data_IF_832086266824
#
_entry.id   IF_832086266824
#
_cell.length_a   1.000
_cell.length_b   1.000
_cell.length_c   1.000
_cell.angle_alpha   90.00
_cell.angle_beta   90.00
_cell.angle_gamma   90.00
#
_symmetry.space_group_name_H-M   'P 1'
#
loop_
_entity.id
_entity.type
_entity.pdbx_description
1 polymer ?
#
# COMPACT_ATOMS: atom_id res chain seq x y z
N UNK A 1 -26.62 46.72 -25.10
CA UNK A 1 -27.02 45.65 -24.61
C UNK A 1 -25.72 44.42 -24.88
N UNK A 2 -24.95 44.18 -24.11
CA UNK A 2 -23.68 43.96 -23.68
C UNK A 2 -23.29 42.50 -24.09
N UNK A 3 -22.38 42.33 -25.05
CA UNK A 3 -21.88 41.42 -25.42
C UNK A 3 -21.17 40.88 -24.80
N UNK A 4 -21.05 40.35 -23.30
CA UNK A 4 -20.51 40.02 -22.41
C UNK A 4 -20.67 38.53 -21.64
N UNK A 5 -21.66 38.38 -22.12
CA UNK A 5 -22.28 37.51 -21.47
C UNK A 5 -21.93 35.93 -21.74
N UNK A 6 -21.34 35.55 -23.22
CA UNK A 6 -20.81 34.38 -23.50
C UNK A 6 -19.42 33.92 -23.10
N UNK A 7 -18.44 34.89 -21.99
CA UNK A 7 -17.26 34.71 -21.51
C UNK A 7 -17.23 33.65 -20.32
N UNK A 8 -18.52 33.33 -19.85
CA UNK A 8 -18.07 32.95 -18.70
C UNK A 8 -19.14 31.58 -18.09
N UNK A 9 -19.34 30.78 -19.56
CA UNK A 9 -20.07 29.49 -19.52
C UNK A 9 -19.13 28.16 -19.75
N UNK A 10 -18.12 28.44 -19.11
CA UNK A 10 -17.66 26.83 -18.73
C UNK A 10 -18.20 25.78 -17.51
N UNK A 11 -19.27 25.51 -18.03
CA UNK A 11 -19.54 24.28 -17.24
C UNK A 11 -18.60 23.69 -16.56
N UNK A 12 -17.96 23.96 -15.42
CA UNK A 12 -17.39 22.79 -14.39
C UNK A 12 -17.91 21.61 -14.51
N UNK A 13 -17.23 21.21 -15.37
CA UNK A 13 -18.10 19.49 -15.16
C UNK A 13 -17.73 19.06 -13.55
N UNK A 14 -17.94 18.78 -12.70
CA UNK A 14 -17.89 18.28 -11.63
C UNK A 14 -17.39 16.43 -11.58
N UNK A 15 -16.27 15.81 -11.70
CA UNK A 15 -15.93 14.83 -11.62
C UNK A 15 -16.95 14.27 -11.09
N UNK A 16 -17.82 13.13 -11.75
CA UNK A 16 -18.18 12.15 -10.74
C UNK A 16 -17.17 11.42 -9.79
N UNK A 17 -17.88 11.56 -8.47
CA UNK A 17 -17.18 10.41 -7.48
C UNK A 17 -17.04 9.23 -7.86
N UNK A 18 -16.08 8.33 -8.01
CA UNK A 18 -16.63 7.15 -7.97
C UNK A 18 -15.86 6.70 -6.72
N UNK A 19 -17.17 5.77 -6.25
CA UNK A 19 -17.17 4.65 -5.12
C UNK A 19 -15.41 4.14 -5.16
N UNK A 20 -14.69 3.93 -4.24
CA UNK A 20 -13.65 3.43 -4.44
C UNK A 20 -13.65 1.46 -3.55
N UNK A 21 -12.77 1.36 -4.09
CA UNK A 21 -12.45 -0.62 -3.58
C UNK A 21 -11.00 -0.72 -3.21
N UNK A 22 -10.40 -1.41 -2.12
CA UNK A 22 -9.06 -1.57 -2.00
C UNK A 22 -8.09 -1.61 -3.49
N UNK A 23 -7.89 -1.64 -4.61
CA UNK A 23 -7.43 -1.54 -5.53
C UNK A 23 -7.59 -0.12 -6.49
N UNK A 24 -8.58 0.62 -6.05
CA UNK A 24 -8.84 2.03 -7.03
C UNK A 24 -8.82 2.87 -6.23
N UNK A 25 -7.78 2.69 -4.72
CA UNK A 25 -7.43 3.62 -4.04
C UNK A 25 -6.90 4.39 -4.65
N UNK A 26 -6.72 5.83 -4.69
CA UNK A 26 -5.85 6.85 -5.22
C UNK A 26 -5.17 7.53 -4.03
N UNK A 27 -3.92 8.57 -4.47
CA UNK A 27 -3.69 9.62 -3.74
C UNK A 27 -4.86 11.13 -3.38
N UNK A 28 -4.58 11.01 -1.93
CA UNK A 28 -5.79 11.99 -1.60
C UNK A 28 -7.12 11.61 -1.27
N UNK A 29 -7.26 10.13 -1.60
CA UNK A 29 -8.29 9.63 -0.73
C UNK A 29 -7.99 8.91 0.72
N UNK A 30 -9.34 9.32 1.25
CA UNK A 30 -9.00 8.97 3.20
C UNK A 30 -9.56 7.56 3.11
N UNK A 31 -8.66 6.91 3.88
CA UNK A 31 -9.17 5.82 4.57
C UNK A 31 -9.65 5.67 5.91
N UNK A 32 -10.43 5.36 6.15
CA UNK A 32 -10.95 5.22 7.52
C UNK A 32 -10.57 3.56 8.19
N UNK A 33 -9.32 3.52 9.42
CA UNK A 33 -8.90 2.13 9.79
C UNK A 33 -9.01 2.57 11.21
N UNK A 34 -9.17 1.94 11.65
CA UNK A 34 -9.16 1.33 13.77
C UNK A 34 -9.79 2.89 14.45
N UNK A 35 -10.49 3.49 13.60
CA UNK A 35 -10.91 4.81 14.44
C UNK A 35 -10.48 6.13 13.95
N UNK A 36 -9.62 6.11 13.29
CA UNK A 36 -8.38 7.17 12.43
C UNK A 36 -8.91 6.99 11.36
N UNK A 37 -8.46 8.01 10.70
CA UNK A 37 -8.66 8.89 8.93
C UNK A 37 -6.87 8.76 8.94
N UNK A 38 -6.76 8.44 7.79
CA UNK A 38 -5.41 8.27 7.24
C UNK A 38 -5.73 9.07 5.75
N UNK A 39 -4.45 10.06 5.48
CA UNK A 39 -4.68 10.14 4.18
C UNK A 39 -3.84 9.34 3.00
N UNK A 40 -4.11 8.64 2.07
CA UNK A 40 -3.26 8.14 1.01
C UNK A 40 -2.33 9.01 0.58
N UNK A 41 -1.20 9.17 1.22
CA UNK A 41 0.16 10.03 0.58
C UNK A 41 0.83 9.25 -0.32
N UNK A 42 0.99 8.28 -0.53
CA UNK A 42 1.68 7.54 -1.44
C UNK A 42 1.19 6.23 -2.32
N UNK A 43 1.39 5.46 -3.21
CA UNK A 43 0.48 3.94 -3.70
C UNK A 43 2.02 3.56 -4.53
N UNK A 44 2.28 2.41 -4.52
CA UNK A 44 2.64 1.37 -5.30
C UNK A 44 1.98 0.80 -5.77
N UNK A 45 2.05 0.20 -7.14
CA UNK A 45 1.67 -0.92 -7.48
C UNK A 45 2.76 -1.78 -8.34
N UNK A 46 2.92 -2.78 -7.48
CA UNK A 46 3.98 -4.20 -7.97
C UNK A 46 3.16 -5.13 -9.16
N UNK A 47 4.08 -5.09 -9.83
CA UNK A 47 3.89 -6.39 -10.95
C UNK A 47 4.74 -7.13 -11.41
N UNK A 48 4.52 -8.64 -11.34
CA UNK A 48 5.25 -9.60 -11.33
C UNK A 48 4.54 -10.48 -12.32
N UNK A 49 5.38 -10.58 -13.65
CA UNK A 49 4.26 -10.92 -14.78
C UNK A 49 2.51 -10.66 -15.24
N UNK A 50 1.69 -11.41 -14.87
CA UNK A 50 0.23 -11.19 -14.79
C UNK A 50 -0.29 -10.55 -13.52
N UNK A 51 0.55 -10.90 -12.78
CA UNK A 51 0.24 -10.86 -11.03
C UNK A 51 0.46 -8.76 -10.51
N UNK A 52 -0.74 -8.40 -9.70
CA UNK A 52 -0.71 -7.11 -9.74
C UNK A 52 -0.98 -6.93 -8.24
N UNK A 53 -0.24 -6.49 -6.94
CA UNK A 53 -0.86 -5.57 -5.72
C UNK A 53 -0.19 -4.47 -5.84
N UNK A 54 -0.97 -4.14 -4.58
CA UNK A 54 -0.67 -2.50 -4.38
C UNK A 54 -0.49 -2.60 -2.79
N UNK A 55 0.44 -1.55 -2.63
CA UNK A 55 0.89 -1.16 -1.18
C UNK A 55 0.92 0.64 -1.14
N UNK A 56 -0.41 1.17 -0.19
CA UNK A 56 -0.66 2.09 -0.02
C UNK A 56 -0.08 3.22 1.50
N UNK A 57 0.95 3.92 0.84
CA UNK A 57 1.04 4.92 2.14
C UNK A 57 0.33 5.61 2.84
N UNK A 58 -0.43 5.35 4.15
CA UNK A 58 -1.58 6.23 4.83
C UNK A 58 -0.79 6.93 5.86
N UNK A 59 -1.22 8.07 5.71
CA UNK A 59 -0.69 9.13 7.01
C UNK A 59 -1.94 9.62 7.75
N UNK A 60 -1.80 9.11 8.95
CA UNK A 60 -3.00 9.99 10.22
C UNK A 60 -2.28 10.88 10.78
N UNK A 61 -2.91 11.01 11.79
CA UNK A 61 -2.47 12.53 12.75
C UNK A 61 -0.61 12.52 13.56
N UNK A 62 -0.80 10.74 14.09
CA UNK A 62 0.24 10.93 14.52
C UNK A 62 1.25 9.79 14.21
N UNK A 63 0.88 8.98 13.39
CA UNK A 63 2.00 8.25 12.63
C UNK A 63 1.37 7.67 10.99
N UNK A 64 2.15 7.19 10.14
CA UNK A 64 2.11 6.45 9.04
C UNK A 64 2.16 4.84 9.25
N UNK A 65 1.10 4.36 8.41
CA UNK A 65 1.04 2.73 8.27
C UNK A 65 0.74 2.42 6.68
N UNK A 66 1.31 1.15 6.08
CA UNK A 66 1.13 0.75 4.89
C UNK A 66 -0.11 -0.50 5.16
N UNK A 67 -1.21 0.00 3.75
CA UNK A 67 -1.95 -0.72 4.10
C UNK A 67 -1.75 -1.38 2.39
N UNK A 68 -1.92 -2.52 2.30
CA UNK A 68 -1.39 -3.78 1.11
C UNK A 68 -2.53 -4.56 0.67
N UNK A 69 -3.08 -4.33 -0.45
CA UNK A 69 -4.10 -5.12 -0.93
C UNK A 69 -3.74 -5.76 -2.05
N UNK A 70 -3.85 -7.32 -2.27
CA UNK A 70 -3.39 -8.26 -2.89
C UNK A 70 -4.90 -9.16 -3.48
N UNK A 71 -4.86 -9.80 -4.66
CA UNK A 71 -5.85 -10.65 -5.03
C UNK A 71 -5.56 -12.17 -5.54
N UNK A 72 -5.20 -13.21 -4.87
CA UNK A 72 -5.19 -14.40 -5.37
C UNK A 72 -6.52 -15.22 -5.43
N UNK A 73 -7.01 -15.80 -4.75
CA UNK A 73 -8.66 -16.65 -4.48
C UNK A 73 -9.42 -15.62 -4.19
N UNK A 74 -9.13 -14.73 -3.11
CA UNK A 74 -9.55 -13.87 -2.24
C UNK A 74 -9.58 -12.32 -2.19
N UNK A 75 -9.90 -11.60 -1.64
CA UNK A 75 -9.12 -10.20 -1.87
C UNK A 75 -8.26 -10.31 0.08
N UNK A 76 -7.33 -10.00 0.20
CA UNK A 76 -6.04 -10.07 1.14
C UNK A 76 -5.86 -8.45 1.30
N UNK A 77 -6.02 -8.08 2.26
CA UNK A 77 -5.51 -6.82 3.00
C UNK A 77 -4.62 -7.25 3.86
N UNK A 78 -3.50 -6.52 4.17
CA UNK A 78 -2.90 -5.99 5.72
C UNK A 78 -2.10 -4.54 5.52
N UNK A 79 -2.00 -4.61 7.37
CA UNK A 79 -1.49 -3.57 7.91
C UNK A 79 -0.46 -3.96 7.96
N UNK A 80 0.54 -2.85 7.80
CA UNK A 80 2.08 -3.01 8.25
C UNK A 80 2.56 -1.79 8.51
N UNK A 81 3.76 -1.69 9.26
CA UNK A 81 4.59 -0.84 9.82
C UNK A 81 6.04 -1.15 9.72
N UNK A 82 6.94 -0.45 9.07
CA UNK A 82 8.40 -0.40 9.42
C UNK A 82 9.20 -0.63 10.46
N UNK A 83 10.02 -2.15 10.55
CA UNK A 83 10.34 -2.29 11.94
C UNK A 83 11.99 -2.33 11.55
N UNK A 84 13.20 -2.47 12.39
CA UNK A 84 14.60 -2.65 12.09
C UNK A 84 14.78 -4.27 12.59
N UNK A 85 15.12 -4.58 11.10
CA UNK A 85 15.50 -6.45 11.58
C UNK A 85 17.01 -6.23 10.73
N UNK A 86 18.34 -6.17 11.63
CA UNK A 86 19.75 -6.29 11.11
C UNK A 86 19.33 -7.97 10.23
N UNK A 87 20.56 -8.42 9.22
CA UNK A 87 20.56 -9.33 8.07
C UNK A 87 19.03 -10.16 7.54
N UNK A 88 18.10 -8.82 7.45
CA UNK A 88 17.09 -9.30 6.77
C UNK A 88 17.37 -9.56 5.30
N UNK A 89 18.53 -8.96 4.75
CA UNK A 89 18.78 -8.74 3.36
C UNK A 89 19.19 -10.04 2.85
N UNK A 90 19.89 -11.34 4.01
CA UNK A 90 20.09 -12.96 3.55
C UNK A 90 19.01 -13.72 3.61
N UNK A 91 17.61 -13.19 3.23
CA UNK A 91 16.25 -14.22 2.77
C UNK A 91 16.57 -15.31 3.85
N UNK A 92 16.95 -15.77 5.23
CA UNK A 92 16.96 -17.02 5.95
C UNK A 92 15.80 -17.61 5.56
N UNK A 93 15.75 -19.05 6.26
CA UNK A 93 14.24 -19.45 5.91
C UNK A 93 13.74 -19.39 7.34
N UNK A 94 14.10 -18.95 8.30
CA UNK A 94 13.53 -18.51 9.41
C UNK A 94 14.00 -17.03 9.43
N UNK A 95 13.29 -16.11 10.86
CA UNK A 95 13.53 -14.90 11.37
C UNK A 95 13.12 -14.84 12.33
N UNK A 96 13.66 -14.19 13.94
CA UNK A 96 13.38 -13.98 15.11
C UNK A 96 12.88 -12.33 15.45
N UNK A 97 11.88 -12.24 15.64
CA UNK A 97 11.37 -10.32 15.76
C UNK A 97 10.52 -10.78 17.13
N UNK A 98 10.62 -10.34 18.42
CA UNK A 98 10.06 -9.71 19.48
C UNK A 98 9.90 -11.06 20.14
N UNK A 99 10.83 -12.10 20.01
CA UNK A 99 10.56 -13.27 20.68
C UNK A 99 9.78 -14.28 19.77
N UNK A 100 9.07 -13.63 18.55
CA UNK A 100 8.06 -14.64 18.03
C UNK A 100 9.35 -15.01 16.75
N UNK A 101 8.70 -16.12 16.08
CA UNK A 101 9.47 -16.79 14.94
C UNK A 101 8.66 -16.78 13.59
N UNK A 102 8.89 -16.71 12.52
CA UNK A 102 8.31 -16.54 11.49
C UNK A 102 9.25 -17.32 10.10
N UNK A 103 8.57 -17.90 9.50
CA UNK A 103 8.68 -18.85 8.66
C UNK A 103 8.72 -18.32 7.20
N UNK A 104 9.75 -18.53 6.63
CA UNK A 104 9.70 -17.94 4.84
C UNK A 104 8.48 -18.42 4.30
N UNK A 105 7.34 -17.76 3.26
CA UNK A 105 6.56 -18.44 2.88
C UNK A 105 7.36 -17.85 1.08
N UNK A 106 7.49 -17.36 1.09
CA UNK A 106 7.88 -16.82 -0.72
C UNK A 106 8.81 -15.57 -1.00
N UNK A 107 9.43 -15.61 -2.25
CA UNK A 107 9.99 -14.36 -2.74
C UNK A 107 10.16 -14.37 -4.10
N UNK A 108 10.23 -12.95 -4.76
CA UNK A 108 10.11 -12.73 -6.35
C UNK A 108 10.58 -11.53 -6.34
N UNK A 109 10.53 -10.83 -7.58
CA UNK A 109 11.43 -9.67 -8.01
C UNK A 109 9.68 -8.99 -8.89
N UNK A 110 9.62 -7.80 -8.76
CA UNK A 110 8.45 -7.59 -9.11
C UNK A 110 9.20 -5.68 -9.71
N UNK A 111 8.54 -5.49 -10.65
CA UNK A 111 8.50 -3.88 -11.24
C UNK A 111 7.21 -3.26 -10.58
N UNK A 112 7.75 -2.16 -10.26
CA UNK A 112 7.06 -0.95 -9.57
C UNK A 112 6.52 0.43 -10.23
N UNK A 113 5.45 0.48 -10.14
CA UNK A 113 5.31 1.85 -10.30
C UNK A 113 4.21 2.75 -9.14
N UNK A 114 5.04 4.30 -8.62
CA UNK A 114 4.44 4.88 -7.73
C UNK A 114 3.62 6.18 -7.81
N UNK A 115 3.24 6.45 -7.43
CA UNK A 115 2.66 7.47 -7.00
C UNK A 115 2.70 8.50 -5.79
N UNK A 116 2.29 9.82 -5.74
CA UNK A 116 2.45 10.64 -4.81
C UNK A 116 3.91 10.39 -4.06
N UNK A 117 4.10 10.46 -2.90
CA UNK A 117 5.16 10.08 -1.98
C UNK A 117 6.00 9.10 -2.42
N UNK A 118 5.47 8.21 -3.17
CA UNK A 118 5.96 6.69 -3.89
C UNK A 118 6.60 7.11 -5.39
N UNK A 119 6.46 8.46 -6.15
CA UNK A 119 6.53 8.56 -7.55
C UNK A 119 8.14 8.65 -8.35
N UNK A 120 9.07 8.60 -7.20
CA UNK A 120 10.19 8.59 -7.64
C UNK A 120 10.70 6.84 -7.40
N UNK A 121 9.92 5.82 -7.17
CA UNK A 121 10.27 4.22 -7.01
C UNK A 121 9.60 3.94 -8.56
N UNK A 122 8.83 5.00 -9.45
CA UNK A 122 8.47 4.16 -10.81
C UNK A 122 9.54 3.83 -11.35
N UNK A 123 9.50 2.54 -12.09
CA UNK A 123 10.73 2.05 -13.15
C UNK A 123 11.31 1.41 -12.54
N UNK A 124 11.99 1.24 -10.38
CA UNK A 124 12.24 0.32 -10.40
C UNK A 124 11.79 -1.00 -10.19
N UNK A 125 13.21 -1.61 -9.71
CA UNK A 125 12.67 -3.33 -9.75
C UNK A 125 12.59 -3.65 -8.10
N UNK A 126 12.18 -4.43 -7.37
CA UNK A 126 11.48 -4.75 -6.34
C UNK A 126 12.20 -6.18 -5.89
N UNK A 127 12.92 -6.93 -5.28
CA UNK A 127 13.20 -8.47 -4.18
C UNK A 127 12.16 -7.87 -3.31
N UNK A 128 11.60 -9.01 -3.23
CA UNK A 128 10.63 -9.25 -1.83
C UNK A 128 10.74 -10.76 -1.46
N UNK A 129 10.37 -10.57 -0.24
CA UNK A 129 10.70 -11.96 0.80
C UNK A 129 9.35 -12.17 1.86
N UNK A 130 8.36 -12.46 2.04
CA UNK A 130 7.39 -12.87 2.62
C UNK A 130 7.64 -13.71 3.88
N UNK A 131 7.21 -13.67 4.84
CA UNK A 131 7.44 -14.47 6.21
C UNK A 131 5.81 -14.28 7.17
N UNK A 132 5.59 -15.70 7.76
CA UNK A 132 4.54 -15.56 8.28
C UNK A 132 4.77 -15.98 9.68
N UNK A 133 4.01 -16.11 10.82
CA UNK A 133 4.20 -16.77 11.83
C UNK A 133 3.23 -18.35 11.45
N UNK A 134 3.24 -19.61 12.34
CA UNK A 134 3.31 -20.61 12.08
C UNK A 134 1.10 -20.27 11.69
N UNK A 135 0.42 -19.69 12.33
CA UNK A 135 -1.38 -19.35 12.78
C UNK A 135 -1.42 -18.43 11.92
N UNK A 136 -0.46 -17.81 10.63
CA UNK A 136 -1.01 -16.59 10.08
C UNK A 136 -1.94 -15.41 10.62
N UNK A 137 -1.18 -14.93 11.71
CA UNK A 137 -1.70 -13.88 12.65
C UNK A 137 -0.78 -12.84 12.49
N UNK A 138 0.02 -12.69 11.71
CA UNK A 138 0.79 -11.89 11.73
C UNK A 138 2.22 -12.27 10.81
N UNK A 139 2.90 -11.30 9.41
CA UNK A 139 3.46 -11.52 8.54
C UNK A 139 5.26 -10.67 8.86
N UNK A 140 6.51 -10.64 8.32
CA UNK A 140 7.43 -9.88 7.79
C UNK A 140 7.44 -9.95 5.95
N UNK A 141 7.33 -8.82 5.88
CA UNK A 141 7.24 -8.37 4.63
C UNK A 141 8.75 -7.91 4.61
N UNK A 142 9.93 -8.25 3.91
CA UNK A 142 11.13 -7.85 3.49
C UNK A 142 10.90 -7.50 1.91
N UNK A 143 11.78 -5.81 1.87
CA UNK A 143 11.68 -5.56 0.44
C UNK A 143 13.11 -4.72 -0.04
N UNK A 144 13.93 -5.01 -0.92
CA UNK A 144 15.20 -4.81 -1.28
C UNK A 144 15.40 -4.38 -2.59
N UNK A 145 15.41 -2.77 -2.40
CA UNK A 145 15.55 -1.76 -3.15
C UNK A 145 16.71 -1.29 -3.52
N UNK A 146 17.45 -2.50 -4.62
CA UNK A 146 19.17 -2.25 -5.16
C UNK A 146 19.84 -2.15 -3.67
N UNK A 147 20.68 -1.07 -3.20
CA UNK A 147 21.12 -1.40 -1.82
C UNK A 147 20.42 -1.12 -0.54
N UNK A 148 19.32 -0.72 -0.61
CA UNK A 148 18.41 -0.30 0.94
C UNK A 148 17.65 -1.50 0.66
N UNK A 149 17.38 -2.15 2.22
CA UNK A 149 16.61 -3.07 2.37
C UNK A 149 15.35 -2.27 3.34
N UNK A 150 14.64 -2.49 3.25
CA UNK A 150 13.26 -2.37 4.41
C UNK A 150 12.54 -3.38 4.51
N UNK A 151 12.09 -3.75 5.98
CA UNK A 151 11.13 -4.78 6.61
C UNK A 151 10.01 -4.04 6.99
N UNK A 152 9.47 -4.81 6.56
CA UNK A 152 7.31 -4.36 7.54
C UNK A 152 7.33 -5.49 8.52
N UNK A 153 6.75 -5.34 9.89
CA UNK A 153 5.79 -5.90 10.43
C UNK A 153 4.46 -6.05 9.79
N UNK A 154 3.46 -7.10 9.91
CA UNK A 154 2.00 -7.00 9.45
C UNK A 154 1.33 -7.82 10.45
N UNK A 155 -0.11 -7.47 9.81
CA UNK A 155 -0.98 -8.36 10.18
C UNK A 155 -2.37 -8.48 9.07
N UNK A 156 -3.13 -9.43 8.73
CA UNK A 156 -4.44 -9.32 7.84
C UNK A 156 -4.90 -8.80 8.47
N UNK A 157 -6.28 -7.98 7.55
CA UNK A 157 -7.37 -7.46 8.05
C UNK A 157 -8.30 -7.79 7.30
N UNK A 158 -9.60 -7.44 7.66
CA UNK A 158 -11.11 -7.81 6.49
C UNK A 158 -11.46 -6.87 5.52
N UNK A 159 -11.87 -6.68 4.72
CA UNK A 159 -12.25 -5.84 3.77
C UNK A 159 -13.34 -4.92 4.44
N UNK A 160 -13.96 -5.19 5.62
CA UNK A 160 -15.22 -4.68 6.07
C UNK A 160 -14.35 -3.63 6.91
N UNK A 161 -13.54 -3.64 7.43
CA UNK A 161 -12.51 -2.88 8.94
C UNK A 161 -11.78 -1.31 8.11
N UNK A 162 -12.18 -1.19 6.64
CA UNK A 162 -11.42 -0.03 6.39
C UNK A 162 -12.83 0.43 5.59
N UNK A 163 -12.97 1.73 5.84
CA UNK A 163 -13.72 2.49 4.46
C UNK A 163 -13.03 3.67 3.95
N UNK A 164 -13.39 3.46 2.37
CA UNK A 164 -12.32 4.69 1.70
C UNK A 164 -13.67 6.01 1.26
N UNK A 165 -13.33 7.15 1.41
CA UNK A 165 -13.71 8.14 1.20
C UNK A 165 -13.12 8.63 0.12
N UNK A 166 -13.46 8.53 -1.46
CA UNK A 166 -12.85 9.35 -2.19
C UNK A 166 -12.30 10.62 -2.40
N UNK A 167 -11.16 11.21 -2.14
CA UNK A 167 -10.88 12.68 -2.56
C UNK A 167 -11.22 12.99 -3.74
N UNK A 168 -11.24 14.38 -3.79
CA UNK A 168 -11.87 15.28 -4.89
C UNK A 168 -10.57 15.67 -5.79
N UNK A 169 -9.87 14.57 -5.97
CA UNK A 169 -9.18 14.92 -7.09
C UNK A 169 -9.23 15.18 -8.44
#
# INVERSE_FOLDING_TARGET
MGLISKLFSKEKKTKEVKARDPFTIQVGDIVEYDLEDYETVGKIAYRQGKYEWFSYQLTGANKSIWLSASMDDEVELGIYKPIKLPRARDIPNELTYENETYYFIEKGEALVTGEGRSENLTGQTVTYAEYAKEDDSSFLSIEIWGSEVEVSIGYPIKPFEIKIIAGSN
#
